data_IF_943337007414
#
_entry.id   IF_943337007414
#
_cell.length_a   1.000
_cell.length_b   1.000
_cell.length_c   1.000
_cell.angle_alpha   90.00
_cell.angle_beta   90.00
_cell.angle_gamma   90.00
#
_symmetry.space_group_name_H-M   'P 1'
#
loop_
_entity.id
_entity.type
_entity.pdbx_description
1 polymer ?
#
# COMPACT_ATOMS: atom_id res chain seq x y z
N UNK A 1 -9.30 -16.58 11.81
CA UNK A 1 -8.62 -16.03 12.99
C UNK A 1 -9.45 -15.18 14.12
N UNK A 2 -8.85 -15.68 15.05
CA UNK A 2 -9.62 -15.19 16.72
C UNK A 2 -9.70 -13.96 16.56
N UNK A 3 -11.30 -13.50 17.42
CA UNK A 3 -10.63 -11.89 17.94
C UNK A 3 -9.89 -11.17 18.77
N UNK A 4 -9.06 -12.30 19.25
CA UNK A 4 -7.85 -12.13 19.99
C UNK A 4 -6.31 -11.08 19.80
N UNK A 5 -6.75 -10.90 18.46
CA UNK A 5 -5.08 -10.28 18.50
C UNK A 5 -5.41 -8.88 18.33
N UNK A 6 -6.19 -8.56 18.36
CA UNK A 6 -6.62 -6.87 18.28
C UNK A 6 -6.69 -6.57 19.47
N UNK A 7 -6.54 -7.61 20.82
CA UNK A 7 -6.94 -7.13 22.12
C UNK A 7 -5.37 -5.90 22.17
N UNK A 8 -5.47 -4.41 23.19
CA UNK A 8 -4.61 -3.81 23.25
C UNK A 8 -3.84 -2.97 22.68
N UNK A 9 -4.19 -2.49 21.33
CA UNK A 9 -3.41 -1.55 20.29
C UNK A 9 -3.50 -0.18 21.04
N UNK A 10 -4.89 0.41 21.86
CA UNK A 10 -4.26 1.12 23.12
C UNK A 10 -3.01 1.22 23.88
N UNK A 11 -3.00 0.29 24.31
CA UNK A 11 -1.90 0.55 25.34
C UNK A 11 -0.26 -0.29 24.16
N UNK A 12 -0.76 -0.69 23.24
CA UNK A 12 0.59 -0.76 22.65
C UNK A 12 1.08 0.67 21.94
N UNK A 13 0.18 1.80 21.75
CA UNK A 13 0.50 2.49 21.26
C UNK A 13 0.46 3.32 22.77
N UNK A 14 0.26 3.48 23.72
CA UNK A 14 0.44 4.25 24.90
C UNK A 14 2.14 3.90 24.79
N UNK A 15 2.45 2.90 25.20
CA UNK A 15 4.10 2.21 25.14
C UNK A 15 4.62 2.66 24.04
N UNK A 16 4.43 2.71 22.90
CA UNK A 16 5.41 3.27 21.99
C UNK A 16 5.57 5.16 22.03
N UNK A 17 4.40 5.93 22.40
CA UNK A 17 4.70 6.98 22.51
C UNK A 17 5.57 7.15 23.76
N UNK A 18 5.42 6.31 24.51
CA UNK A 18 6.13 6.77 26.35
C UNK A 18 7.48 6.53 25.93
N UNK A 19 7.73 5.10 24.94
CA UNK A 19 9.15 5.03 25.01
C UNK A 19 10.04 5.88 23.50
N UNK A 20 9.07 6.41 22.86
CA UNK A 20 9.43 8.08 22.12
C UNK A 20 10.04 9.09 22.40
N UNK A 21 8.99 9.19 24.24
CA UNK A 21 8.94 10.24 24.81
C UNK A 21 10.06 10.18 25.26
N UNK A 22 10.81 9.09 26.05
CA UNK A 22 11.88 8.60 26.92
C UNK A 22 12.77 8.67 26.11
N UNK A 23 13.03 8.33 25.03
CA UNK A 23 14.07 8.35 23.79
C UNK A 23 14.55 9.68 23.63
N UNK A 24 13.73 10.72 23.15
CA UNK A 24 13.98 11.68 23.51
C UNK A 24 14.65 12.98 24.61
N UNK A 25 13.82 12.44 25.53
CA UNK A 25 13.54 13.13 26.98
C UNK A 25 15.29 12.73 27.88
N UNK A 26 15.35 11.80 27.59
CA UNK A 26 16.90 11.19 28.33
C UNK A 26 18.19 12.21 27.84
N UNK A 27 18.45 12.93 26.56
CA UNK A 27 19.86 12.83 26.43
C UNK A 27 19.76 14.63 26.83
N UNK A 28 18.31 15.15 27.12
CA UNK A 28 17.99 16.47 27.44
C UNK A 28 18.63 16.63 29.14
N UNK A 29 17.91 15.30 29.64
CA UNK A 29 18.25 15.07 31.36
C UNK A 29 19.83 14.45 31.59
N UNK A 30 20.55 13.77 31.26
CA UNK A 30 21.65 13.89 31.04
C UNK A 30 23.03 14.60 30.07
N UNK A 31 24.37 14.35 30.45
CA UNK A 31 25.06 15.31 29.83
C UNK A 31 25.14 14.51 28.44
N UNK A 32 24.81 15.62 27.05
CA UNK A 32 24.36 15.44 25.29
C UNK A 32 26.12 14.82 24.92
N UNK A 33 26.57 15.20 25.37
CA UNK A 33 27.74 14.48 25.03
C UNK A 33 28.00 12.53 25.08
N UNK A 34 27.61 12.30 25.94
CA UNK A 34 27.47 10.61 26.13
C UNK A 34 26.80 10.46 25.09
N UNK A 35 25.79 10.84 24.35
CA UNK A 35 24.63 10.52 23.07
C UNK A 35 25.43 10.90 21.87
N UNK A 36 26.10 11.55 21.69
CA UNK A 36 26.27 12.01 20.07
C UNK A 36 26.80 11.18 19.55
N UNK A 37 27.70 10.35 20.00
CA UNK A 37 28.62 8.77 19.04
C UNK A 37 26.99 8.41 18.89
N UNK A 38 26.10 7.88 19.78
CA UNK A 38 24.77 6.71 19.96
C UNK A 38 24.18 7.48 18.29
N UNK A 39 23.77 8.98 18.09
CA UNK A 39 23.00 9.25 17.21
C UNK A 39 23.64 9.44 16.32
N UNK A 40 25.13 9.67 16.15
CA UNK A 40 25.84 9.63 14.92
C UNK A 40 26.24 8.12 14.12
N UNK A 41 26.15 7.56 15.04
CA UNK A 41 26.07 5.51 14.44
C UNK A 41 24.18 5.45 13.94
N UNK A 42 23.47 6.22 14.58
CA UNK A 42 22.24 5.99 14.09
C UNK A 42 21.50 6.38 13.07
N UNK A 43 22.71 7.58 13.06
CA UNK A 43 22.34 8.41 11.45
C UNK A 43 23.52 8.28 10.81
N UNK A 44 24.16 7.27 10.42
CA UNK A 44 25.24 6.75 9.46
C UNK A 44 24.59 5.51 9.40
N UNK A 45 23.77 4.53 10.22
CA UNK A 45 22.95 3.46 9.77
C UNK A 45 22.01 3.43 8.98
N UNK A 46 21.16 4.74 9.05
CA UNK A 46 20.11 5.32 8.60
C UNK A 46 20.50 5.59 7.05
N UNK A 47 21.40 6.35 6.81
CA UNK A 47 21.69 7.24 5.71
C UNK A 47 22.36 5.95 4.55
N UNK A 48 23.21 5.02 5.97
CA UNK A 48 24.17 3.91 4.55
C UNK A 48 22.88 3.05 4.05
N UNK A 49 21.97 2.55 4.88
CA UNK A 49 20.77 1.69 4.15
C UNK A 49 20.05 2.10 3.51
N UNK A 50 19.64 3.44 3.49
CA UNK A 50 18.75 3.77 2.80
C UNK A 50 19.48 4.33 1.65
N UNK A 51 21.01 4.78 1.66
CA UNK A 51 21.81 4.78 -0.08
C UNK A 51 21.69 3.63 -0.35
N UNK A 52 22.07 2.25 0.24
CA UNK A 52 21.99 0.70 -0.68
C UNK A 52 20.74 0.49 -1.27
N UNK A 53 19.76 0.53 -0.38
CA UNK A 53 18.12 0.78 -1.00
C UNK A 53 18.13 1.38 -2.58
N UNK A 54 18.24 2.91 -2.58
CA UNK A 54 18.28 3.76 -3.83
C UNK A 54 18.97 3.13 -4.59
N UNK A 55 20.40 2.85 -4.34
CA UNK A 55 21.12 2.41 -5.26
C UNK A 55 20.61 0.96 -6.28
N UNK A 56 19.95 0.70 -5.86
CA UNK A 56 19.77 -0.47 -6.51
C UNK A 56 18.52 -0.74 -7.75
N UNK A 57 18.39 0.53 -7.66
CA UNK A 57 17.39 1.29 -8.81
C UNK A 57 18.27 1.50 -10.12
N UNK A 58 19.17 1.71 -9.94
CA UNK A 58 20.15 2.12 -10.97
C UNK A 58 20.71 0.78 -11.98
N UNK A 59 20.13 -0.83 -11.36
CA UNK A 59 20.10 -2.10 -11.95
C UNK A 59 18.88 -1.77 -12.59
N UNK A 60 17.67 -1.57 -12.48
CA UNK A 60 16.60 -1.43 -12.75
C UNK A 60 16.50 -1.35 -14.55
N UNK A 61 16.86 -0.59 -14.92
CA UNK A 61 16.42 -0.05 -16.15
C UNK A 61 16.92 -1.07 -17.24
N UNK A 62 18.41 -1.86 -16.68
CA UNK A 62 18.86 -3.05 -17.70
C UNK A 62 18.00 -4.33 -18.06
N UNK A 63 16.99 -4.57 -16.93
CA UNK A 63 16.13 -5.50 -16.74
C UNK A 63 14.48 -5.18 -17.46
N UNK A 64 14.26 -3.80 -17.51
CA UNK A 64 12.79 -3.55 -17.63
C UNK A 64 13.03 -3.53 -19.36
N UNK A 65 14.12 -3.08 -19.90
CA UNK A 65 14.52 -3.28 -21.47
C UNK A 65 14.49 -4.55 -21.96
N UNK A 66 14.90 -5.76 -21.38
CA UNK A 66 14.59 -7.14 -21.56
C UNK A 66 12.99 -8.01 -21.74
N UNK A 67 12.28 -7.17 -20.49
CA UNK A 67 10.94 -7.75 -19.90
C UNK A 67 9.96 -6.97 -21.34
N UNK A 68 10.29 -6.16 -22.19
CA UNK A 68 8.87 -5.91 -23.41
C UNK A 68 9.67 -6.67 -24.21
N UNK A 69 9.87 -7.67 -24.40
CA UNK A 69 10.71 -8.33 -25.72
C UNK A 69 9.90 -9.87 -25.76
N UNK A 70 9.01 -9.80 -24.50
CA UNK A 70 8.77 -11.36 -25.05
C UNK A 70 7.29 -11.65 -24.14
N UNK A 71 6.67 -11.44 -25.38
CA UNK A 71 5.18 -11.68 -24.66
C UNK A 71 4.96 -13.36 -25.10
N UNK A 72 4.99 -14.46 -23.95
CA UNK A 72 4.85 -15.61 -23.98
C UNK A 72 3.78 -16.28 -24.54
N UNK A 73 3.72 -16.90 -25.49
CA UNK A 73 2.86 -17.69 -26.00
C UNK A 73 1.85 -18.78 -25.29
N UNK A 74 1.96 -18.19 -24.07
CA UNK A 74 1.26 -19.04 -23.21
C UNK A 74 -0.22 -18.29 -22.79
N UNK A 75 -0.99 -19.43 -22.50
CA UNK A 75 -2.57 -19.14 -22.28
C UNK A 75 -2.51 -18.19 -21.04
N UNK A 76 -2.94 -17.17 -21.21
CA UNK A 76 -3.44 -15.99 -20.18
C UNK A 76 -4.34 -16.54 -19.35
N UNK A 77 -3.97 -16.45 -17.96
CA UNK A 77 -5.22 -17.19 -17.16
C UNK A 77 -6.60 -16.52 -16.99
N UNK A 78 -7.49 -16.77 -16.06
CA UNK A 78 -8.65 -16.16 -15.71
C UNK A 78 -8.43 -14.69 -14.68
N UNK A 79 -8.95 -13.63 -15.11
CA UNK A 79 -8.32 -12.51 -14.43
C UNK A 79 -9.80 -11.93 -13.91
N UNK A 80 -10.07 -11.89 -12.43
CA UNK A 80 -11.44 -10.71 -12.12
C UNK A 80 -10.56 -9.78 -11.88
N UNK A 81 -11.30 -8.56 -12.39
CA UNK A 81 -11.15 -7.06 -11.73
C UNK A 81 -12.23 -6.71 -10.56
N UNK A 82 -11.48 -6.25 -9.46
CA UNK A 82 -12.67 -5.98 -8.39
C UNK A 82 -12.47 -4.25 -8.01
N UNK A 83 -13.62 -3.80 -7.88
CA UNK A 83 -13.51 -2.43 -7.85
C UNK A 83 -14.43 -1.98 -6.92
N UNK A 84 -14.22 -1.90 -5.39
CA UNK A 84 -15.05 -1.27 -4.42
C UNK A 84 -15.56 -0.05 -5.08
N UNK A 85 -16.55 0.88 -4.98
CA UNK A 85 -16.97 1.95 -5.02
C UNK A 85 -18.63 2.12 -4.23
N UNK A 86 -18.61 3.44 -3.79
CA UNK A 86 -18.75 4.52 -2.58
C UNK A 86 -18.76 5.87 -2.88
N UNK A 87 -20.14 6.55 -3.88
CA UNK A 87 -20.89 7.55 -4.03
C UNK A 87 -19.31 8.31 -5.05
N UNK A 88 -19.26 7.33 -6.28
CA UNK A 88 -18.69 7.37 -7.40
C UNK A 88 -18.97 7.92 -8.86
N UNK A 89 -20.23 8.50 -8.57
CA UNK A 89 -21.05 9.09 -9.81
C UNK A 89 -20.35 9.99 -10.65
N UNK A 90 -19.19 10.70 -10.61
CA UNK A 90 -17.87 11.34 -11.36
C UNK A 90 -17.41 10.21 -12.04
N UNK A 91 -16.84 9.19 -11.59
CA UNK A 91 -15.54 8.73 -12.55
C UNK A 91 -16.19 7.56 -12.80
N UNK A 92 -17.30 6.51 -12.21
CA UNK A 92 -17.20 5.37 -12.27
C UNK A 92 -17.79 5.15 -14.00
N UNK A 93 -18.49 5.72 -14.60
CA UNK A 93 -18.59 5.24 -15.80
C UNK A 93 -17.36 5.57 -16.51
N UNK A 94 -16.52 6.01 -16.98
CA UNK A 94 -15.31 6.43 -17.33
C UNK A 94 -14.18 5.29 -16.83
N UNK A 95 -14.17 4.94 -15.40
CA UNK A 95 -13.30 3.61 -15.18
C UNK A 95 -13.79 2.34 -15.80
N UNK A 96 -15.40 2.36 -16.10
CA UNK A 96 -15.90 1.12 -16.42
C UNK A 96 -15.62 1.06 -17.84
N UNK A 97 -15.61 2.07 -18.78
CA UNK A 97 -15.50 2.22 -20.21
C UNK A 97 -13.83 1.85 -20.47
N UNK A 98 -12.71 2.16 -20.08
CA UNK A 98 -11.62 1.83 -20.20
C UNK A 98 -11.58 0.48 -19.18
N UNK A 99 -11.82 0.03 -18.43
CA UNK A 99 -11.71 -1.45 -18.29
C UNK A 99 -11.83 -2.14 -19.35
N UNK A 100 -13.32 -2.09 -20.03
CA UNK A 100 -13.84 -2.61 -21.01
C UNK A 100 -13.03 -2.92 -22.65
N UNK A 101 -11.55 -1.89 -22.57
CA UNK A 101 -10.66 -1.26 -23.60
C UNK A 101 -9.69 -2.01 -23.36
N UNK A 102 -9.19 -2.30 -22.22
CA UNK A 102 -8.08 -2.95 -21.81
C UNK A 102 -7.83 -4.46 -22.93
N UNK A 103 -6.65 -4.78 -23.38
CA UNK A 103 -5.94 -6.05 -23.94
C UNK A 103 -6.12 -7.23 -23.28
N UNK A 104 -6.85 -7.93 -23.48
CA UNK A 104 -6.84 -9.22 -22.84
C UNK A 104 -7.92 -10.07 -23.30
N UNK A 105 -8.12 -11.08 -23.50
CA UNK A 105 -8.96 -12.51 -23.87
C UNK A 105 -10.12 -12.66 -23.55
N UNK A 106 -11.31 -11.72 -24.13
CA UNK A 106 -12.75 -11.43 -23.51
C UNK A 106 -13.69 -13.01 -22.59
N UNK A 107 -12.97 -14.01 -23.15
CA UNK A 107 -13.34 -15.04 -22.19
C UNK A 107 -12.61 -15.25 -21.13
N UNK A 108 -11.76 -14.54 -20.52
CA UNK A 108 -10.58 -14.70 -19.64
C UNK A 108 -10.68 -13.46 -18.61
N UNK A 109 -11.52 -12.33 -18.80
CA UNK A 109 -11.56 -11.47 -18.19
C UNK A 109 -12.98 -11.38 -17.22
N UNK A 110 -13.42 -10.90 -16.38
CA UNK A 110 -14.40 -10.36 -15.63
C UNK A 110 -14.07 -9.40 -14.95
N UNK A 111 -15.01 -8.04 -14.70
CA UNK A 111 -14.54 -6.92 -14.32
C UNK A 111 -16.34 -7.07 -13.26
N UNK A 112 -15.86 -6.71 -11.81
CA UNK A 112 -16.68 -6.81 -10.46
C UNK A 112 -17.06 -5.16 -9.81
N UNK A 113 -17.71 -4.79 -10.45
CA UNK A 113 -17.99 -3.05 -9.46
C UNK A 113 -19.00 -3.85 -8.23
N UNK A 114 -18.41 -3.40 -7.01
CA UNK A 114 -19.03 -3.48 -5.68
C UNK A 114 -19.34 -2.27 -5.36
N UNK A 115 -20.84 -2.22 -5.72
CA UNK A 115 -21.75 -0.91 -4.90
C UNK A 115 -22.15 -0.89 -3.29
N UNK A 116 -20.99 -0.31 -2.50
CA UNK A 116 -20.81 -0.78 -1.28
C UNK A 116 -22.00 0.39 -0.70
N UNK A 117 -23.22 0.31 -1.24
CA UNK A 117 -24.46 1.35 -0.52
C UNK A 117 -24.07 2.81 -0.31
N UNK A 118 -24.21 3.14 -1.90
CA UNK A 118 -23.98 4.35 -2.60
C UNK A 118 -25.56 5.26 -2.07
N UNK A 119 -25.34 6.52 -2.10
CA UNK A 119 -26.56 7.45 -1.92
C UNK A 119 -26.39 8.08 -3.15
N UNK A 120 -26.15 8.78 -4.08
CA UNK A 120 -25.72 9.34 -5.36
C UNK A 120 -26.29 8.42 -6.53
N UNK A 121 -25.69 8.75 -7.64
CA UNK A 121 -26.21 7.79 -8.38
C UNK A 121 -25.49 6.66 -9.40
N UNK A 122 -24.58 6.76 -8.43
CA UNK A 122 -23.52 5.88 -8.97
C UNK A 122 -24.47 3.99 -9.67
N UNK A 123 -24.99 3.94 -8.08
CA UNK A 123 -26.45 2.34 -8.55
C UNK A 123 -26.85 2.67 -10.14
N UNK A 124 -27.46 3.99 -10.10
CA UNK A 124 -28.11 3.87 -11.42
C UNK A 124 -27.12 3.80 -12.45
N UNK A 125 -25.84 4.56 -12.44
CA UNK A 125 -24.99 4.55 -13.60
C UNK A 125 -24.69 2.97 -13.55
N UNK A 126 -24.08 2.23 -12.56
CA UNK A 126 -24.05 0.53 -12.68
C UNK A 126 -25.00 0.06 -13.41
N UNK A 127 -26.13 0.15 -13.01
CA UNK A 127 -27.88 -0.64 -13.92
C UNK A 127 -27.60 -0.67 -15.28
N UNK A 128 -27.63 0.64 -15.69
CA UNK A 128 -27.81 1.07 -17.06
C UNK A 128 -26.29 0.70 -17.95
N UNK A 129 -24.80 0.48 -17.40
CA UNK A 129 -23.63 -0.13 -17.94
C UNK A 129 -23.78 -1.62 -18.07
N UNK A 130 -24.07 -2.30 -16.69
CA UNK A 130 -24.42 -3.85 -16.53
C UNK A 130 -25.42 -4.47 -17.59
N UNK A 131 -26.29 -3.93 -17.98
CA UNK A 131 -27.47 -3.93 -19.25
C UNK A 131 -26.93 -3.83 -20.79
N UNK A 132 -25.79 -3.34 -20.44
CA UNK A 132 -24.57 -2.56 -22.00
C UNK A 132 -23.84 -3.84 -22.37
N UNK A 133 -23.17 -4.42 -21.21
CA UNK A 133 -21.96 -4.69 -21.19
C UNK A 133 -22.28 -6.18 -19.97
N UNK A 134 -21.94 -7.39 -20.97
CA UNK A 134 -21.91 -8.30 -20.34
C UNK A 134 -21.46 -8.71 -19.31
N UNK A 135 -20.14 -8.68 -19.45
CA UNK A 135 -18.56 -8.44 -18.93
C UNK A 135 -18.63 -7.90 -17.57
N UNK A 136 -18.95 -6.76 -17.66
CA UNK A 136 -19.38 -6.28 -16.44
C UNK A 136 -20.55 -6.59 -15.30
N UNK A 137 -20.43 -7.05 -14.79
CA UNK A 137 -20.98 -7.38 -12.85
C UNK A 137 -20.89 -6.91 -11.48
N UNK A 138 -21.70 -6.12 -11.74
CA UNK A 138 -22.19 -5.60 -10.33
C UNK A 138 -23.04 -6.25 -8.98
N UNK A 139 -22.02 -6.11 -8.19
CA UNK A 139 -22.90 -6.36 -6.92
C UNK A 139 -22.94 -5.53 -5.70
N UNK A 140 -24.21 -5.08 -5.47
CA UNK A 140 -24.56 -4.40 -4.62
C UNK A 140 -24.72 -5.19 -3.32
N UNK A 141 -24.27 -3.88 -2.33
CA UNK A 141 -23.77 -4.38 -0.63
C UNK A 141 -25.53 -3.15 0.13
N UNK A 142 -25.59 -3.69 1.00
CA UNK A 142 -26.27 -2.77 1.96
C UNK A 142 -25.59 -1.56 2.52
N UNK A 143 -26.02 -0.23 2.35
CA UNK A 143 -25.42 0.75 3.16
C UNK A 143 -25.00 0.53 4.75
N UNK A 144 -25.60 -0.68 5.07
CA UNK A 144 -25.24 -0.97 6.46
C UNK A 144 -24.46 -1.86 6.62
N UNK A 145 -23.77 -2.70 5.32
CA UNK A 145 -23.25 -4.23 5.85
C UNK A 145 -21.36 -4.19 6.49
N UNK A 146 -21.30 -3.12 6.48
CA UNK A 146 -20.25 -2.67 7.55
C UNK A 146 -19.01 -3.11 6.49
N UNK A 147 -17.70 -3.29 7.24
CA UNK A 147 -16.44 -3.63 6.66
C UNK A 147 -15.64 -2.74 5.99
N UNK A 148 -16.27 -1.53 4.94
CA UNK A 148 -15.80 -1.02 4.28
C UNK A 148 -15.31 -1.68 3.08
N UNK A 149 -14.50 -1.22 2.31
CA UNK A 149 -13.78 -1.53 1.26
C UNK A 149 -13.34 -2.98 1.10
N UNK A 150 -12.58 -2.99 2.37
CA UNK A 150 -12.45 -4.82 3.01
C UNK A 150 -13.36 -5.53 2.62
N UNK A 151 -14.29 -5.36 3.22
CA UNK A 151 -15.76 -6.17 3.33
C UNK A 151 -16.22 -6.19 2.29
N UNK A 152 -16.59 -5.02 1.18
CA UNK A 152 -16.42 -4.88 -0.11
C UNK A 152 -15.95 -6.03 -0.78
N UNK A 153 -14.98 -5.67 -1.02
CA UNK A 153 -14.05 -7.04 -1.64
C UNK A 153 -14.31 -8.38 -1.62
N UNK A 154 -14.75 -8.28 0.01
CA UNK A 154 -14.66 -10.03 0.66
C UNK A 154 -15.97 -10.48 0.14
N UNK A 155 -16.69 -10.05 0.01
CA UNK A 155 -18.55 -9.83 -0.34
C UNK A 155 -18.14 -10.27 -1.45
N UNK A 156 -17.59 -9.58 -2.88
CA UNK A 156 -17.40 -10.13 -4.46
C UNK A 156 -16.22 -11.44 -3.69
N UNK A 157 -15.82 -11.67 -3.45
CA UNK A 157 -14.92 -13.26 -3.30
C UNK A 157 -15.68 -14.19 -3.59
N UNK A 158 -17.27 -14.20 -3.27
CA UNK A 158 -17.68 -15.04 -3.47
C UNK A 158 -18.32 -15.55 -4.75
N UNK A 159 -18.53 -14.44 -5.87
CA UNK A 159 -18.30 -14.64 -7.53
C UNK A 159 -17.87 -14.21 -7.97
N UNK A 160 -16.47 -14.69 -7.34
CA UNK A 160 -14.96 -14.50 -8.28
C UNK A 160 -14.82 -16.05 -8.75
N UNK A 161 -14.02 -16.13 -9.98
CA UNK A 161 -13.92 -17.40 -10.74
C UNK A 161 -12.52 -16.86 -10.83
N UNK A 162 -12.07 -16.41 -11.53
CA UNK A 162 -10.57 -15.48 -11.61
C UNK A 162 -9.29 -16.54 -10.78
N UNK A 163 -8.16 -16.91 -11.62
CA UNK A 163 -7.09 -17.47 -10.42
C UNK A 163 -6.29 -16.53 -9.83
N UNK A 164 -6.54 -14.97 -10.88
CA UNK A 164 -5.87 -13.51 -10.30
C UNK A 164 -7.01 -12.98 -9.86
N UNK A 165 -7.40 -11.81 -9.07
CA UNK A 165 -7.29 -10.82 -8.58
C UNK A 165 -6.95 -9.44 -8.77
N UNK A 166 -7.36 -8.73 -9.82
CA UNK A 166 -6.86 -7.14 -9.81
C UNK A 166 -7.84 -6.49 -9.28
N UNK A 167 -7.00 -5.84 -8.10
CA UNK A 167 -8.09 -4.64 -7.05
C UNK A 167 -7.41 -3.23 -7.87
N UNK A 168 -9.00 -2.31 -8.11
CA UNK A 168 -8.63 -0.89 -8.23
C UNK A 168 -9.41 0.14 -7.41
N UNK A 169 -9.21 1.05 -7.77
CA UNK A 169 -10.07 2.11 -6.51
C UNK A 169 -10.90 2.25 -8.28
N UNK A 170 -11.88 3.35 -7.68
CA UNK A 170 -12.57 3.92 -8.51
C UNK A 170 -12.66 4.95 -9.78
N UNK A 171 -10.88 5.49 -9.29
CA UNK A 171 -10.37 6.48 -10.61
C UNK A 171 -9.17 6.01 -11.10
N UNK A 172 -9.01 4.83 -10.52
CA UNK A 172 -7.70 4.01 -11.49
C UNK A 172 -8.12 4.46 -12.88
N UNK A 173 -6.85 4.25 -13.80
CA UNK A 173 -6.71 4.28 -15.05
C UNK A 173 -5.31 3.55 -15.59
N UNK A 174 -5.46 2.90 -16.52
CA UNK A 174 -4.67 1.42 -16.50
C UNK A 174 -4.31 2.23 -18.43
N UNK A 175 -3.05 1.87 -18.96
CA UNK A 175 -2.87 1.78 -20.29
C UNK A 175 -3.16 0.79 -20.71
N UNK A 176 -3.48 0.46 -22.04
CA UNK A 176 -4.97 -0.54 -22.90
C UNK A 176 -3.75 -1.80 -22.80
N UNK A 177 -2.31 -2.02 -22.78
CA UNK A 177 -1.68 -2.95 -22.69
C UNK A 177 -1.08 -3.44 -21.33
N UNK A 178 -1.87 -2.91 -20.44
CA UNK A 178 -1.16 -3.57 -19.27
C UNK A 178 -1.60 -4.64 -18.74
N UNK A 179 -2.28 -5.62 -18.29
CA UNK A 179 -2.95 -6.77 -18.08
C UNK A 179 -1.70 -7.29 -18.95
N UNK A 180 -1.51 -7.58 -20.31
CA UNK A 180 -0.85 -8.20 -21.09
C UNK A 180 0.76 -8.31 -20.41
N UNK A 181 1.57 -7.06 -20.04
CA UNK A 181 2.99 -6.78 -18.90
C UNK A 181 2.61 -6.78 -17.99
N UNK A 182 1.49 -6.84 -17.20
CA UNK A 182 1.81 -7.14 -16.13
C UNK A 182 1.46 -9.02 -15.94
N UNK A 183 1.10 -9.72 -16.70
CA UNK A 183 0.71 -10.90 -17.05
C UNK A 183 1.95 -11.39 -17.40
N UNK A 184 3.22 -11.29 -18.01
CA UNK A 184 4.35 -10.89 -18.58
C UNK A 184 5.28 -11.13 -17.50
N UNK A 185 5.38 -10.20 -16.50
CA UNK A 185 5.96 -10.12 -15.54
C UNK A 185 5.68 -11.06 -14.45
N UNK A 186 4.36 -11.35 -13.97
CA UNK A 186 3.76 -12.77 -13.31
C UNK A 186 4.85 -13.69 -13.75
N UNK A 187 4.99 -14.09 -14.95
CA UNK A 187 5.59 -15.39 -15.64
C UNK A 187 6.73 -15.50 -15.36
N UNK A 188 7.84 -14.16 -14.93
CA UNK A 188 9.05 -14.43 -15.10
C UNK A 188 9.95 -14.61 -13.79
N UNK A 189 9.00 -14.23 -12.94
CA UNK A 189 9.23 -14.81 -11.35
C UNK A 189 7.92 -15.34 -10.67
N UNK A 190 8.96 -16.06 -9.50
CA UNK A 190 7.58 -16.69 -8.48
C UNK A 190 6.99 -15.36 -7.24
N UNK A 191 5.79 -15.54 -8.17
CA UNK A 191 4.76 -13.85 -7.73
C UNK A 191 3.66 -14.66 -6.93
N UNK A 192 3.19 -14.42 -5.87
CA UNK A 192 1.51 -14.53 -5.20
C UNK A 192 1.33 -13.33 -5.06
N UNK A 193 1.76 -12.17 -5.48
CA UNK A 193 0.88 -10.86 -5.76
C UNK A 193 1.98 -9.89 -6.55
N UNK A 194 1.15 -8.80 -7.30
CA UNK A 194 2.12 -8.17 -7.48
C UNK A 194 1.30 -6.69 -7.25
N UNK A 195 2.63 -5.85 -7.35
CA UNK A 195 1.94 -3.99 -7.38
C UNK A 195 2.58 -3.16 -8.00
N UNK A 196 1.48 -2.48 -9.12
CA UNK A 196 1.85 -2.39 -10.43
C UNK A 196 2.09 -0.74 -9.25
N UNK A 197 3.18 -0.13 -10.10
CA UNK A 197 3.80 1.29 -9.71
C UNK A 197 2.58 2.22 -9.48
N UNK A 198 2.35 3.02 -8.79
CA UNK A 198 1.38 4.24 -8.81
C UNK A 198 1.74 5.65 -9.42
N UNK A 199 1.05 6.09 -10.14
CA UNK A 199 1.56 7.48 -10.39
C UNK A 199 0.05 7.88 -10.51
N UNK A 200 0.63 9.79 -10.56
CA UNK A 200 -0.90 10.40 -10.61
C UNK A 200 -1.13 11.40 -11.92
N UNK A 201 -2.50 11.48 -11.96
CA UNK A 201 -2.96 11.81 -13.65
C UNK A 201 -2.72 13.26 -12.95
N UNK A 202 -3.33 13.89 -12.24
CA UNK A 202 -4.11 15.39 -12.15
C UNK A 202 -2.47 15.96 -11.51
N UNK A 203 -1.07 16.12 -11.81
CA UNK A 203 0.09 16.38 -11.85
C UNK A 203 0.44 18.17 -11.62
N UNK A 204 -0.38 18.74 -12.59
CA UNK A 204 0.12 20.17 -13.38
C UNK A 204 -1.43 20.90 -12.50
N UNK A 205 -1.88 20.28 -11.77
CA UNK A 205 -2.92 21.24 -11.37
C UNK A 205 -3.14 21.97 -10.31
N UNK A 206 -2.41 21.94 -9.08
CA UNK A 206 -1.63 22.44 -8.43
C UNK A 206 -0.23 21.82 -7.48
N UNK A 207 0.23 22.78 -6.72
CA UNK A 207 1.76 22.77 -5.92
C UNK A 207 1.68 21.22 -5.03
N UNK A 208 0.24 20.96 -4.64
CA UNK A 208 0.00 19.72 -3.43
C UNK A 208 0.10 18.48 -4.63
N UNK A 209 -0.81 18.25 -5.34
CA UNK A 209 -0.60 17.07 -6.30
C UNK A 209 0.75 17.35 -7.13
N UNK A 210 1.47 18.21 -7.22
CA UNK A 210 2.77 17.69 -7.80
C UNK A 210 3.65 17.34 -6.37
N UNK A 211 3.25 17.28 -5.73
CA UNK A 211 4.32 17.10 -4.79
C UNK A 211 3.66 15.97 -4.12
N UNK A 212 2.77 15.03 -4.27
CA UNK A 212 2.11 14.01 -4.16
C UNK A 212 2.66 13.18 -5.01
N UNK A 213 2.80 13.70 -6.44
CA UNK A 213 3.33 12.72 -7.81
C UNK A 213 4.42 12.55 -7.20
N UNK A 214 5.41 13.34 -6.90
CA UNK A 214 7.09 13.31 -6.31
C UNK A 214 7.04 12.66 -5.45
N UNK A 215 6.61 12.17 -4.01
CA UNK A 215 5.95 11.27 -3.13
C UNK A 215 5.62 10.11 -3.57
N UNK A 216 5.06 9.92 -4.40
CA UNK A 216 4.74 7.99 -5.47
C UNK A 216 5.43 8.09 -5.93
N UNK A 217 6.44 8.89 -7.03
CA UNK A 217 7.97 8.05 -7.30
C UNK A 217 8.74 7.85 -6.39
N UNK A 218 9.01 8.60 -5.30
CA UNK A 218 10.17 8.24 -4.08
C UNK A 218 9.41 6.94 -3.66
N UNK A 219 8.39 6.78 -3.04
CA UNK A 219 7.76 5.38 -2.59
C UNK A 219 8.64 4.22 -3.64
N UNK A 220 8.06 4.49 -5.15
CA UNK A 220 8.31 3.49 -5.65
C UNK A 220 9.60 2.96 -5.69
N UNK A 221 10.64 3.86 -5.71
CA UNK A 221 12.21 4.01 -5.58
C UNK A 221 12.14 3.01 -4.28
N UNK A 222 12.01 3.76 -3.39
CA UNK A 222 12.05 2.75 -2.02
C UNK A 222 11.60 1.09 -1.88
N UNK A 223 10.25 0.90 -2.55
CA UNK A 223 9.74 -0.34 -2.59
C UNK A 223 10.92 -1.56 -3.32
N UNK A 224 10.66 -0.95 -4.82
CA UNK A 224 11.79 -1.35 -5.63
C UNK A 224 12.98 -1.73 -5.06
N UNK A 225 13.96 -0.66 -4.11
CA UNK A 225 14.98 -1.14 -3.68
C UNK A 225 14.63 -1.77 -2.25
N UNK A 226 13.93 -1.85 -1.50
CA UNK A 226 13.55 -3.05 -0.70
C UNK A 226 13.19 -4.77 -1.14
N UNK A 227 12.49 -4.47 -2.01
CA UNK A 227 12.36 -5.71 -2.78
C UNK A 227 14.35 -6.34 -3.46
N UNK A 228 14.34 -5.67 -3.86
CA UNK A 228 15.88 -5.82 -4.72
C UNK A 228 17.12 -6.03 -2.99
N UNK A 229 17.42 -5.68 -1.94
CA UNK A 229 18.25 -5.77 -1.13
C UNK A 229 17.28 -7.19 -0.29
N UNK A 230 15.90 -6.91 0.63
CA UNK A 230 15.64 -7.48 1.50
C UNK A 230 14.25 -8.54 1.01
N UNK A 231 13.85 -8.44 -0.22
CA UNK A 231 12.91 -9.20 -0.46
C UNK A 231 11.51 -8.69 0.10
N UNK A 232 11.47 -7.48 0.27
CA UNK A 232 10.61 -6.99 1.08
C UNK A 232 9.82 -5.95 0.46
N UNK A 233 8.76 -6.30 -0.17
CA UNK A 233 7.95 -5.51 -0.50
C UNK A 233 6.68 -4.50 -0.32
N UNK A 234 5.27 -3.89 -0.55
CA UNK A 234 4.53 -3.61 0.17
C UNK A 234 2.95 -3.23 -0.78
N UNK A 235 2.09 -4.21 -0.80
CA UNK A 235 0.77 -3.63 -1.78
C UNK A 235 -0.02 -2.11 -1.12
N UNK A 236 -0.22 -1.11 -2.31
CA UNK A 236 -0.75 -0.19 -1.83
C UNK A 236 -2.02 0.43 -2.09
N UNK A 237 -2.65 -0.40 -2.60
CA UNK A 237 -4.56 -0.40 -2.29
C UNK A 237 -5.07 -0.45 -3.30
N UNK A 238 -4.21 0.54 -4.63
CA UNK A 238 -4.72 0.40 -5.92
C UNK A 238 -3.96 -0.38 -6.86
N UNK A 239 -4.31 -0.61 -7.83
CA UNK A 239 -3.34 -1.57 -8.84
C UNK A 239 -2.70 -2.98 -8.15
N UNK A 240 -3.50 -3.64 -7.00
CA UNK A 240 -3.17 -4.90 -6.51
C UNK A 240 -3.24 -6.06 -7.11
N UNK A 241 -2.11 -7.13 -8.04
CA UNK A 241 -2.83 -8.52 -8.37
C UNK A 241 -2.36 -9.33 -7.71
N UNK A 242 -3.41 -9.89 -6.77
CA UNK A 242 -3.11 -11.45 -6.18
C UNK A 242 -3.59 -12.56 -6.70
N UNK A 243 -2.44 -13.49 -6.29
CA UNK A 243 -3.45 -15.00 -6.51
C UNK A 243 -4.24 -15.39 -5.54
N UNK A 244 -5.60 -15.70 -6.26
CA UNK A 244 -6.93 -16.28 -5.70
C UNK A 244 -6.16 -16.88 -4.30
N UNK A 245 -6.10 -18.12 -4.53
CA UNK A 245 -5.15 -19.01 -3.92
C UNK A 245 -4.85 -18.54 -2.11
N UNK A 246 -3.57 -17.34 -2.45
CA UNK A 246 -2.66 -16.99 -1.92
C UNK A 246 -4.00 -16.37 -0.57
N UNK A 247 -4.53 -15.52 -1.15
CA UNK A 247 -5.51 -14.13 -0.54
C UNK A 247 -6.46 -15.20 0.29
N UNK A 248 -6.83 -16.18 -0.17
CA UNK A 248 -7.67 -17.21 0.66
C UNK A 248 -7.10 -17.78 1.93
N UNK A 249 -6.14 -18.34 1.63
CA UNK A 249 -4.81 -19.02 2.47
C UNK A 249 -4.15 -18.13 3.49
N UNK A 250 -4.36 -16.55 3.40
CA UNK A 250 -4.02 -15.24 4.32
C UNK A 250 -5.33 -14.90 5.25
N UNK A 251 -6.11 -15.24 5.16
CA UNK A 251 -7.55 -14.97 5.36
C UNK A 251 -8.32 -13.88 5.15
N UNK A 252 -8.20 -13.67 3.53
CA UNK A 252 -8.66 -12.71 3.02
C UNK A 252 -8.73 -11.35 3.39
N UNK A 253 -9.75 -10.02 2.53
CA UNK A 253 -9.49 -8.71 3.59
C UNK A 253 -9.04 -8.67 4.52
N UNK A 254 -8.65 -7.85 5.24
CA UNK A 254 -8.95 -7.74 6.91
C UNK A 254 -10.01 -6.57 7.24
N UNK A 255 -11.25 -6.80 7.66
CA UNK A 255 -12.05 -5.42 8.00
C UNK A 255 -11.76 -4.99 9.25
N UNK A 256 -10.82 -5.52 10.13
CA UNK A 256 -10.92 -4.03 11.19
C UNK A 256 -9.51 -3.61 11.14
N UNK A 257 -9.00 -3.63 10.45
CA UNK A 257 -7.81 -2.48 9.86
C UNK A 257 -7.99 -1.50 8.94
N UNK A 258 -7.97 -0.28 8.90
CA UNK A 258 -7.76 1.05 8.27
C UNK A 258 -7.40 1.15 7.12
N UNK A 259 -5.72 0.06 6.45
CA UNK A 259 -5.20 0.17 5.35
C UNK A 259 -5.24 -1.79 5.54
N UNK A 260 -6.26 -2.24 4.48
CA UNK A 260 -6.12 -3.40 3.91
C UNK A 260 -5.23 -4.02 3.57
N UNK A 261 -4.51 -3.44 2.36
CA UNK A 261 -3.03 -3.50 1.62
C UNK A 261 -1.61 -3.97 2.43
N UNK A 262 -1.86 -3.08 3.15
CA UNK A 262 -0.24 -2.99 4.09
C UNK A 262 -0.59 -4.29 4.96
N UNK A 263 -2.02 -4.11 5.86
CA UNK A 263 -2.22 -5.68 6.91
C UNK A 263 -1.89 -6.39 5.86
N UNK A 264 -2.57 -7.07 4.76
CA UNK A 264 -2.33 -8.14 3.92
C UNK A 264 -0.71 -8.43 3.57
N UNK A 265 0.11 -7.48 2.93
CA UNK A 265 1.31 -7.41 2.74
C UNK A 265 2.27 -8.31 3.69
N UNK A 266 1.99 -7.50 5.04
CA UNK A 266 2.37 -8.45 5.98
C UNK A 266 2.06 -10.06 6.17
N UNK A 267 0.84 -10.18 6.25
CA UNK A 267 0.43 -11.50 6.10
C UNK A 267 1.26 -12.48 5.27
N UNK A 268 1.08 -11.79 3.88
CA UNK A 268 1.71 -12.81 2.76
C UNK A 268 2.85 -12.54 2.51
N UNK A 269 4.14 -11.69 3.38
CA UNK A 269 5.31 -11.78 4.17
C UNK A 269 5.76 -13.28 5.05
N UNK A 270 4.57 -12.96 6.00
CA UNK A 270 4.65 -14.30 6.62
C UNK A 270 4.16 -15.51 6.83
N UNK A 271 3.43 -15.21 5.86
CA UNK A 271 3.35 -16.46 4.74
C UNK A 271 4.31 -17.13 3.79
N UNK A 272 5.49 -16.41 3.88
CA UNK A 272 6.28 -16.58 2.83
C UNK A 272 6.17 -16.29 1.13
N UNK A 273 4.92 -15.62 1.61
CA UNK A 273 4.56 -15.10 -0.16
C UNK A 273 5.50 -13.96 -0.74
N UNK A 274 5.62 -13.57 -2.09
CA UNK A 274 6.22 -13.07 -2.63
C UNK A 274 5.68 -11.88 -3.34
N UNK A 275 6.11 -10.20 -2.79
CA UNK A 275 5.10 -9.14 -3.84
C UNK A 275 6.22 -9.20 -4.60
N UNK A 276 5.56 -8.92 -6.19
CA UNK A 276 6.06 -8.21 -7.29
C UNK A 276 6.28 -6.43 -7.58
N UNK A 277 7.22 -6.12 -7.68
CA UNK A 277 6.76 -4.41 -8.41
C UNK A 277 6.86 -4.51 -9.72
N UNK A 278 5.60 -4.37 -10.51
CA UNK A 278 5.34 -3.67 -11.92
C UNK A 278 5.92 -2.27 -12.00
N UNK A 279 7.16 -2.33 -12.53
CA UNK A 279 7.43 -0.49 -12.73
C UNK A 279 6.49 0.06 -13.99
N UNK A 280 6.78 -0.22 -14.80
CA UNK A 280 5.66 -0.28 -15.88
C UNK A 280 5.63 -1.39 -17.03
N UNK A 281 3.86 -1.39 -17.10
CA UNK A 281 3.16 0.43 -17.11
C UNK A 281 2.61 0.49 -15.67
N UNK A 282 2.59 1.46 -15.09
CA UNK A 282 1.89 1.91 -13.86
C UNK A 282 0.82 2.18 -13.92
N UNK A 283 -0.07 2.12 -12.63
CA UNK A 283 -1.30 2.33 -12.64
C UNK A 283 -1.67 3.36 -11.98
N UNK A 284 -2.18 4.73 -12.64
CA UNK A 284 -2.67 5.85 -12.18
C UNK A 284 -4.13 6.33 -11.46
N UNK A 285 -3.87 7.39 -10.49
CA UNK A 285 -4.93 7.66 -9.90
C UNK A 285 -5.12 9.36 -9.86
N UNK A 286 -6.02 9.82 -9.29
CA UNK A 286 -5.79 11.28 -8.60
C UNK A 286 -5.12 11.34 -7.79
N UNK A 287 -4.73 12.44 -7.36
CA UNK A 287 -4.15 13.46 -6.20
C UNK A 287 -5.02 13.53 -5.08
N UNK A 288 -5.08 14.15 -4.18
CA UNK A 288 -6.15 14.96 -3.52
C UNK A 288 -5.51 16.52 -3.74
N UNK A 289 -6.38 17.19 -4.33
CA UNK A 289 -6.28 18.52 -4.66
C UNK A 289 -6.24 19.45 -3.35
N UNK A 290 -6.93 19.35 -2.13
CA UNK A 290 -6.49 19.97 -1.11
C UNK A 290 -5.84 19.68 -0.09
N UNK A 291 -5.81 20.66 1.38
CA UNK A 291 -4.56 20.33 2.14
C UNK A 291 -5.82 18.99 2.99
N UNK A 292 -6.82 19.88 3.32
CA UNK A 292 -7.55 18.85 4.62
C UNK A 292 -7.98 17.16 3.80
N UNK A 293 -8.41 17.47 2.54
CA UNK A 293 -8.56 16.03 2.19
C UNK A 293 -7.09 15.36 2.17
N UNK A 294 -5.96 15.60 2.14
CA UNK A 294 -4.58 15.46 2.15
C UNK A 294 -4.41 14.57 3.34
N UNK A 295 -4.48 15.59 4.69
CA UNK A 295 -4.07 15.33 5.87
C UNK A 295 -5.21 13.88 6.46
N UNK A 296 -6.25 14.34 6.16
CA UNK A 296 -7.50 13.18 6.23
C UNK A 296 -7.01 11.63 5.74
N UNK A 297 -6.59 12.07 4.57
CA UNK A 297 -5.65 10.63 4.40
C UNK A 297 -4.71 9.85 4.82
N UNK A 298 -4.00 11.08 4.94
CA UNK A 298 -2.26 10.55 5.76
C UNK A 298 -2.36 9.99 7.23
N UNK A 299 -3.40 10.42 8.01
CA UNK A 299 -4.14 10.23 9.27
C UNK A 299 -4.05 8.67 9.42
N UNK A 300 -4.67 8.13 8.07
CA UNK A 300 -5.59 6.86 7.87
C UNK A 300 -4.54 5.91 7.92
N UNK A 301 -3.38 6.45 6.65
CA UNK A 301 -2.46 5.65 6.48
C UNK A 301 -1.30 5.03 7.60
N UNK A 302 -0.91 6.85 8.18
CA UNK A 302 -0.48 5.97 9.19
C UNK A 302 -0.60 5.76 10.58
N UNK A 303 -1.99 5.14 11.11
CA UNK A 303 -3.14 5.02 12.04
C UNK A 303 -2.62 3.60 11.10
N UNK A 304 -3.04 3.35 9.87
CA UNK A 304 -3.07 1.74 9.52
C UNK A 304 -1.53 1.06 9.78
N UNK A 305 -0.78 1.83 8.82
CA UNK A 305 0.43 1.37 9.05
C UNK A 305 1.25 1.65 10.67
N UNK A 306 0.38 1.77 11.09
CA UNK A 306 1.06 1.29 12.55
C UNK A 306 0.36 0.41 13.32
N UNK A 307 -0.95 0.10 12.86
CA UNK A 307 -1.80 -1.06 13.09
C UNK A 307 -0.93 -2.43 13.29
N UNK A 308 -0.92 -2.31 11.67
CA UNK A 308 0.01 -3.75 11.67
C UNK A 308 1.12 -3.92 12.23
N UNK A 309 1.79 -3.62 12.81
CA UNK A 309 3.30 -3.19 13.78
C UNK A 309 2.79 -3.82 15.25
N UNK A 310 1.67 -3.19 15.29
CA UNK A 310 1.20 -3.44 16.97
C UNK A 310 0.29 -5.08 17.04
N UNK A 311 -0.10 -5.45 15.46
CA UNK A 311 -1.02 -6.85 15.29
C UNK A 311 -0.26 -7.92 15.23
N UNK A 312 1.12 -7.32 14.14
CA UNK A 312 1.57 -8.79 14.01
C UNK A 312 2.99 -8.82 14.85
N UNK A 313 3.49 -7.77 15.40
CA UNK A 313 4.90 -7.51 16.35
C UNK A 313 5.35 -8.95 16.82
N UNK A 314 4.38 -9.55 17.34
CA UNK A 314 5.05 -10.65 17.97
C UNK A 314 5.73 -11.94 16.76
N UNK A 315 5.22 -11.96 15.90
CA UNK A 315 5.11 -12.88 14.87
C UNK A 315 6.47 -12.46 13.82
N UNK A 316 6.67 -11.05 14.11
CA UNK A 316 7.97 -10.16 13.28
C UNK A 316 8.74 -10.89 13.72
N UNK A 317 9.12 -11.20 15.34
CA UNK A 317 10.08 -11.30 15.94
C UNK A 317 10.27 -13.37 16.17
N UNK A 318 9.75 -13.80 15.72
CA UNK A 318 9.78 -15.23 15.21
C UNK A 318 10.51 -15.24 13.97
N UNK A 319 11.11 -16.74 13.89
CA UNK A 319 11.53 -17.44 12.71
C UNK A 319 11.00 -17.35 11.57
N UNK A 320 10.06 -16.69 11.22
CA UNK A 320 9.22 -17.18 9.90
C UNK A 320 9.30 -16.36 8.75
N UNK A 321 10.05 -14.89 9.21
CA UNK A 321 10.89 -14.18 8.36
C UNK A 321 12.41 -13.72 8.60
N UNK A 322 13.24 -13.89 7.92
CA UNK A 322 14.75 -13.47 7.65
C UNK A 322 15.16 -12.44 8.52
N UNK A 323 16.25 -12.43 8.67
CA UNK A 323 16.98 -11.74 9.92
C UNK A 323 17.28 -9.85 8.66
N UNK A 324 17.44 -10.19 7.25
CA UNK A 324 17.65 -8.75 6.36
C UNK A 324 15.73 -8.56 6.63
N UNK A 325 15.24 -8.81 6.60
CA UNK A 325 13.59 -8.46 6.55
C UNK A 325 12.93 -8.26 7.67
N UNK A 326 13.55 -8.57 8.98
CA UNK A 326 13.54 -8.23 10.35
C UNK A 326 14.15 -6.62 10.06
N UNK A 327 15.69 -6.61 9.46
CA UNK A 327 15.98 -5.12 9.90
C UNK A 327 15.68 -4.21 9.12
N UNK A 328 14.86 -4.45 7.55
CA UNK A 328 14.68 -3.84 6.65
C UNK A 328 12.91 -3.44 6.95
N UNK A 329 12.08 -3.98 7.88
CA UNK A 329 10.62 -3.58 8.72
C UNK A 329 10.98 -2.74 9.80
N UNK A 330 12.10 -2.95 10.33
CA UNK A 330 12.70 -2.27 12.06
C UNK A 330 13.46 -0.98 11.28
N UNK A 331 14.32 -1.11 10.09
CA UNK A 331 14.31 0.54 9.62
C UNK A 331 13.09 1.29 9.03
N UNK A 332 12.29 0.81 8.54
CA UNK A 332 11.23 1.64 7.98
C UNK A 332 10.36 1.84 9.06
N UNK A 333 9.96 1.17 9.85
CA UNK A 333 9.22 1.61 11.54
C UNK A 333 9.67 2.85 12.06
N UNK A 334 11.08 2.84 11.94
CA UNK A 334 11.53 3.85 13.06
C UNK A 334 11.64 5.11 12.31
N UNK A 335 12.00 5.09 11.04
CA UNK A 335 12.02 6.04 9.95
C UNK A 335 11.00 6.85 9.75
N UNK A 336 9.48 5.71 9.73
CA UNK A 336 8.15 6.39 9.28
C UNK A 336 7.51 6.63 9.82
N UNK A 337 7.90 6.30 11.70
CA UNK A 337 6.84 6.13 12.63
C UNK A 337 7.61 6.66 13.78
N UNK A 338 8.67 5.91 14.08
CA UNK A 338 9.33 6.31 15.44
C UNK A 338 10.16 7.73 15.46
N UNK A 339 10.99 8.67 14.38
CA UNK A 339 11.55 8.61 14.41
C UNK A 339 11.24 10.65 14.18
N UNK A 340 9.89 11.20 13.31
CA UNK A 340 9.00 11.81 13.03
C UNK A 340 8.27 12.12 14.93
N UNK A 341 8.31 11.05 15.36
CA UNK A 341 7.29 11.58 16.84
C UNK A 341 8.98 12.14 17.75
N UNK A 342 9.76 11.24 17.79
CA UNK A 342 10.97 11.38 18.77
C UNK A 342 11.66 12.90 18.36
N UNK A 343 11.60 13.51 16.84
CA UNK A 343 11.58 14.96 16.75
C UNK A 343 10.88 15.83 17.16
N UNK A 344 9.73 15.46 17.53
CA UNK A 344 8.57 16.13 17.83
C UNK A 344 8.95 16.52 19.35
N UNK A 345 9.48 15.43 20.17
CA UNK A 345 8.96 15.85 21.40
C UNK A 345 10.36 16.93 21.87
N UNK A 346 11.60 15.95 21.05
CA UNK A 346 13.14 16.57 21.37
C UNK A 346 13.15 18.08 20.83
N UNK A 347 12.51 18.27 19.75
CA UNK A 347 12.06 19.74 19.60
C UNK A 347 11.67 20.77 20.88
N UNK A 348 10.30 20.04 21.33
CA UNK A 348 9.62 20.51 22.59
C UNK A 348 10.75 20.61 23.83
N UNK A 349 11.50 20.16 23.79
CA UNK A 349 12.59 19.37 24.94
C UNK A 349 13.39 20.81 24.87
N UNK A 350 13.98 21.05 23.22
CA UNK A 350 15.02 21.81 23.09
C UNK A 350 14.62 23.40 23.36
N UNK A 351 13.40 23.76 22.59
CA UNK A 351 12.88 25.11 23.25
C UNK A 351 12.96 25.25 24.49
N UNK A 352 12.26 24.52 25.27
CA UNK A 352 12.33 24.42 26.91
C UNK A 352 13.35 24.45 27.38
N UNK A 353 14.19 24.04 26.98
CA UNK A 353 15.75 24.42 27.77
C UNK A 353 16.30 25.91 27.30
N UNK A 354 16.31 26.12 26.47
CA UNK A 354 16.55 27.33 26.07
C UNK A 354 15.70 28.76 26.54
N UNK A 355 14.16 28.09 26.43
CA UNK A 355 13.83 28.99 27.42
C UNK A 355 14.15 28.91 28.74
N UNK A 356 14.42 28.44 29.31
CA UNK A 356 14.90 28.19 31.05
C UNK A 356 16.27 28.77 30.86
N UNK A 357 17.26 28.77 30.19
CA UNK A 357 18.66 29.61 29.79
C UNK A 357 18.28 30.80 29.74
N UNK A 358 17.37 31.14 29.35
CA UNK A 358 16.86 32.96 28.73
C UNK A 358 16.63 33.59 30.46
N UNK A 359 16.03 32.76 31.27
CA UNK A 359 15.33 32.97 32.43
C UNK A 359 16.64 33.35 33.50
N UNK A 360 17.65 33.01 33.61
CA UNK A 360 18.96 32.74 34.50
C UNK A 360 19.85 34.15 33.73
#
# INVERSE_FOLDING_TARGET
>A
MSKGFYKNRRLKSFIFLSACFLVAFIPHANNIENFFYIILTLSFVIVFYGLIVISRNFKRNKVLNTLSRRISNKELPVLDILVAARDEENVIERLVERLLNLDYPTNKLNIYIIDDGSSDKTPLILDRLSRQYEKLKVVSRSPNAGGGKSGALNYALKFTHGEWLLVLDADAELKQDSLIRLFSFVEEGDWSAVQLRKSVTNVSKNFLTSCQSMEMAMDAIFQYGRLSVAGVSELRGNGQLIKKETLLACGSFNEDTVTDDLDLSLRLLLSKSRIGILWDPPVMEEAVENLNALLAQRQRWAEGGLQRFFDYGDQLLTNKIDYLQKFDLTYFFILQYALPIISIFDLVFSIALLLSLIHI
#
